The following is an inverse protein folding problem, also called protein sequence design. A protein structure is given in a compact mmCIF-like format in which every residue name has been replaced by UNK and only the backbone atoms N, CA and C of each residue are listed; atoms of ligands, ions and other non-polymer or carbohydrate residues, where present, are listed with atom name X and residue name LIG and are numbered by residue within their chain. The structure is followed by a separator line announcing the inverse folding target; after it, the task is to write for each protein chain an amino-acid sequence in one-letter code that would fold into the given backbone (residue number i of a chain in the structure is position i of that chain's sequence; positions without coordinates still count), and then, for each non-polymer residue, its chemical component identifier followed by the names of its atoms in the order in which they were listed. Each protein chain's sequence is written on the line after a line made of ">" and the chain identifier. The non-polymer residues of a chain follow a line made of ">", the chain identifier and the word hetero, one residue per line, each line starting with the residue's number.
data_IF_126858353796
#
_entry.id   IF_126858353796
#
_cell.length_a   1.000
_cell.length_b   1.000
_cell.length_c   1.000
_cell.angle_alpha   90.00
_cell.angle_beta   90.00
_cell.angle_gamma   90.00
#
_symmetry.space_group_name_H-M   'P 1'
#
loop_
_entity.id
_entity.type
_entity.pdbx_description
1 polymer ?
#
# COMPACT_ATOMS: atom_id res chain seq x y z
N UNK A 1 23.83 4.39 -1.43
CA UNK A 1 23.47 3.17 -0.38
C UNK A 1 21.89 2.94 -1.16
N UNK A 2 21.91 1.71 -2.16
CA UNK A 2 20.28 1.70 -2.04
C UNK A 2 19.66 1.01 -0.64
N UNK A 3 18.40 2.19 -0.44
CA UNK A 3 17.77 1.99 0.36
C UNK A 3 16.38 1.16 0.51
N UNK A 4 16.21 0.63 -0.86
CA UNK A 4 15.26 0.19 -1.32
C UNK A 4 14.83 -0.93 -0.77
N UNK A 5 13.81 -1.07 0.23
CA UNK A 5 13.20 -2.21 0.45
C UNK A 5 12.37 -3.49 -0.48
N UNK A 6 11.95 -2.74 -1.38
CA UNK A 6 11.65 -3.59 -2.02
C UNK A 6 11.84 -2.50 -3.60
N UNK A 7 11.91 -3.38 -5.03
CA UNK A 7 12.08 -2.58 -6.46
C UNK A 7 10.66 -1.93 -6.58
N UNK A 8 11.07 -0.32 -6.62
CA UNK A 8 9.68 0.54 -6.83
C UNK A 8 9.92 1.58 -7.82
N UNK A 9 9.32 2.16 -8.06
CA UNK A 9 9.43 3.11 -9.08
C UNK A 9 10.24 4.68 -8.75
N UNK A 10 9.58 5.02 -7.47
CA UNK A 10 10.26 6.43 -7.05
C UNK A 10 11.91 6.36 -6.39
N UNK A 11 12.55 5.32 -6.63
CA UNK A 11 14.13 5.03 -6.31
C UNK A 11 14.77 4.10 -7.51
N UNK A 12 13.47 3.88 -8.50
CA UNK A 12 14.29 3.18 -9.10
C UNK A 12 15.26 4.27 -10.31
N UNK A 13 15.96 4.14 -11.13
CA UNK A 13 16.73 5.16 -11.79
C UNK A 13 15.84 4.82 -13.10
N UNK A 14 15.79 6.24 -14.09
CA UNK A 14 14.97 6.29 -15.23
C UNK A 14 15.40 5.44 -16.11
N UNK A 15 14.25 4.26 -17.00
CA UNK A 15 14.70 3.05 -17.70
C UNK A 15 13.98 2.61 -17.83
N UNK A 16 13.87 1.22 -18.55
CA UNK A 16 13.18 0.64 -18.89
C UNK A 16 12.14 -0.15 -17.71
N UNK A 17 12.51 -0.34 -17.18
CA UNK A 17 11.89 -0.91 -15.88
C UNK A 17 10.62 0.22 -15.32
N UNK A 18 11.70 1.61 -15.14
CA UNK A 18 10.49 2.66 -14.58
C UNK A 18 9.44 3.40 -15.32
N UNK A 19 9.72 3.21 -16.95
CA UNK A 19 8.74 3.55 -17.83
C UNK A 19 7.45 2.37 -17.75
N UNK A 20 8.13 1.17 -17.87
CA UNK A 20 7.05 0.20 -17.69
C UNK A 20 5.99 -0.03 -16.51
N UNK A 21 6.43 0.26 -15.31
CA UNK A 21 5.97 0.71 -13.87
C UNK A 21 4.97 1.63 -13.63
N UNK A 22 5.46 2.64 -14.68
CA UNK A 22 4.64 4.05 -14.61
C UNK A 22 3.67 3.90 -15.96
N UNK A 23 3.93 3.25 -16.54
CA UNK A 23 2.84 2.69 -17.76
C UNK A 23 1.57 2.14 -16.87
N UNK A 24 2.21 1.19 -16.09
CA UNK A 24 1.21 0.01 -15.29
C UNK A 24 0.18 1.36 -14.52
N UNK A 25 0.90 1.75 -13.35
CA UNK A 25 0.66 2.51 -12.55
C UNK A 25 -0.92 3.53 -13.47
N UNK A 26 -0.56 4.42 -14.67
CA UNK A 26 -0.97 5.20 -15.48
C UNK A 26 -2.19 4.61 -15.62
N UNK A 27 -2.28 3.51 -16.52
CA UNK A 27 -3.34 2.87 -17.38
C UNK A 27 -3.95 1.68 -16.97
N UNK A 28 -3.77 1.36 -15.84
CA UNK A 28 -4.46 0.32 -14.54
C UNK A 28 -5.12 0.93 -13.52
N UNK A 29 -3.94 1.65 -12.89
CA UNK A 29 -4.68 1.53 -11.12
C UNK A 29 -4.90 3.51 -10.66
N UNK A 30 -4.35 4.07 -11.99
CA UNK A 30 -4.66 5.51 -11.41
C UNK A 30 -5.30 6.53 -13.17
N UNK A 31 -6.21 5.02 -13.95
CA UNK A 31 -6.89 5.63 -14.86
C UNK A 31 -8.40 6.19 -14.12
N UNK A 32 -9.13 6.85 -15.06
CA UNK A 32 -10.22 7.15 -14.63
C UNK A 32 -11.31 6.88 -14.28
N UNK A 33 -11.62 5.72 -14.72
CA UNK A 33 -12.60 4.76 -14.88
C UNK A 33 -12.39 4.05 -13.65
N UNK A 34 -10.38 3.96 -13.38
CA UNK A 34 -10.12 3.00 -11.81
C UNK A 34 -10.75 3.55 -10.93
N UNK A 35 -10.32 5.05 -10.96
CA UNK A 35 -10.59 6.29 -9.74
C UNK A 35 -11.93 6.20 -9.38
N UNK A 36 -12.82 5.91 -10.14
CA UNK A 36 -14.45 6.32 -10.68
C UNK A 36 -14.86 4.62 -9.51
N UNK A 37 -14.34 3.42 -9.76
CA UNK A 37 -14.91 2.06 -9.33
C UNK A 37 -14.83 2.60 -7.89
N UNK A 38 -13.73 3.14 -7.35
CA UNK A 38 -13.35 3.58 -5.65
C UNK A 38 -14.33 4.76 -4.97
N UNK A 39 -15.80 5.27 -6.12
CA UNK A 39 -16.43 5.99 -5.70
C UNK A 39 -17.18 5.19 -4.05
N UNK A 40 -17.85 3.68 -4.21
CA UNK A 40 -18.29 4.16 -2.75
C UNK A 40 -17.63 3.68 -1.55
N UNK A 41 -16.29 3.52 -1.87
CA UNK A 41 -15.08 3.18 -0.65
C UNK A 41 -14.94 4.83 -0.12
N UNK A 42 -14.95 5.93 -1.19
CA UNK A 42 -14.60 7.06 -0.43
C UNK A 42 -15.93 7.32 0.13
N UNK A 43 -17.53 7.05 -0.64
CA UNK A 43 -18.71 7.81 0.24
C UNK A 43 -18.89 7.03 1.84
N UNK A 44 -18.40 5.73 1.86
CA UNK A 44 -19.01 5.07 2.78
C UNK A 44 -17.60 5.52 4.27
N UNK A 45 -16.64 5.93 3.84
CA UNK A 45 -15.64 5.95 4.14
C UNK A 45 -15.95 7.55 5.00
N UNK A 46 -16.60 8.84 3.89
CA UNK A 46 -16.87 10.29 4.39
C UNK A 46 -18.13 9.59 5.57
N UNK A 47 -19.00 9.16 5.24
CA UNK A 47 -20.29 9.07 5.76
C UNK A 47 -19.75 8.52 7.80
N UNK A 48 -18.68 7.13 7.34
CA UNK A 48 -18.25 6.74 8.73
C UNK A 48 -17.58 8.08 9.25
N UNK A 49 -16.57 8.96 8.86
CA UNK A 49 -16.08 9.98 9.36
C UNK A 49 -17.20 11.09 10.29
N UNK A 50 -18.08 11.55 9.36
CA UNK A 50 -19.30 12.49 9.76
C UNK A 50 -20.10 11.65 11.20
N UNK A 51 -20.41 10.36 10.76
CA UNK A 51 -20.97 9.72 11.87
C UNK A 51 -20.47 9.48 13.05
N UNK A 52 -19.11 9.55 13.02
CA UNK A 52 -17.74 9.12 14.21
C UNK A 52 -17.70 10.92 14.90
N UNK A 53 -17.78 11.92 13.54
CA UNK A 53 -17.89 13.31 14.74
C UNK A 53 -18.79 13.51 15.21
N UNK A 54 -20.53 13.45 14.76
CA UNK A 54 -21.37 13.80 15.60
C UNK A 54 -21.51 13.06 16.72
N UNK A 55 -20.95 11.55 17.01
CA UNK A 55 -21.06 10.69 18.31
C UNK A 55 -20.04 11.48 19.05
N UNK A 56 -19.28 12.34 18.65
CA UNK A 56 -18.50 12.94 19.61
C UNK A 56 -18.06 14.25 19.61
N UNK A 57 -19.86 15.27 19.59
CA UNK A 57 -20.06 16.77 19.44
C UNK A 57 -20.16 17.32 20.73
N UNK A 58 -19.93 16.50 22.06
CA UNK A 58 -19.65 17.19 23.41
C UNK A 58 -18.48 17.21 23.81
N UNK A 59 -17.55 16.06 23.00
CA UNK A 59 -16.25 15.81 23.72
C UNK A 59 -15.36 16.51 22.53
N UNK A 60 -14.00 17.69 23.12
CA UNK A 60 -13.05 18.01 21.78
C UNK A 60 -11.92 16.77 21.75
N UNK A 61 -12.04 16.54 20.45
CA UNK A 61 -11.08 15.12 19.88
C UNK A 61 -10.23 16.06 18.83
N UNK A 62 -9.65 15.48 18.10
CA UNK A 62 -8.22 15.94 17.06
C UNK A 62 -8.68 15.36 15.91
N UNK A 63 -8.84 16.23 15.42
CA UNK A 63 -9.53 16.21 13.78
C UNK A 63 -8.67 15.77 13.01
N UNK A 64 -7.24 15.86 13.16
CA UNK A 64 -6.22 15.69 11.81
C UNK A 64 -5.88 14.17 12.09
N UNK A 65 -6.05 13.89 13.65
CA UNK A 65 -5.86 12.11 13.65
C UNK A 65 -7.49 11.60 12.56
N UNK A 66 -8.47 12.00 12.74
CA UNK A 66 -9.11 11.57 11.66
C UNK A 66 -9.21 11.53 10.65
N UNK A 67 -8.79 12.72 10.21
CA UNK A 67 -8.94 13.07 8.64
C UNK A 67 -7.54 12.08 8.19
N UNK A 68 -6.54 11.59 9.24
CA UNK A 68 -5.63 10.85 8.65
C UNK A 68 -5.94 9.10 8.89
N UNK A 69 -6.73 9.43 9.80
CA UNK A 69 -7.54 7.60 9.98
C UNK A 69 -8.69 7.06 8.85
N UNK A 70 -9.25 8.63 8.13
CA UNK A 70 -10.34 8.54 6.98
C UNK A 70 -9.24 8.10 5.93
N UNK A 71 -8.23 9.04 5.45
CA UNK A 71 -7.23 9.12 4.02
C UNK A 71 -6.48 7.38 3.80
N UNK A 72 -6.61 7.52 5.45
CA UNK A 72 -5.68 5.63 5.15
C UNK A 72 -6.29 4.64 5.10
N UNK A 73 -7.41 4.73 5.34
CA UNK A 73 -8.70 3.73 5.31
C UNK A 73 -9.19 3.83 4.02
N UNK A 74 -9.79 4.71 3.12
CA UNK A 74 -9.69 4.75 1.74
C UNK A 74 -8.71 4.01 0.76
N UNK A 75 -7.31 4.34 1.20
CA UNK A 75 -6.28 3.85 0.60
C UNK A 75 -5.90 2.56 1.00
N UNK A 76 -6.12 2.18 2.02
CA UNK A 76 -6.13 0.42 2.16
C UNK A 76 -7.11 -0.24 1.75
N UNK A 77 -8.44 0.21 2.32
CA UNK A 77 -9.89 -0.80 1.12
C UNK A 77 -9.36 -0.28 -0.46
N UNK A 78 -8.81 0.33 -1.13
CA UNK A 78 -8.68 0.66 -2.45
C UNK A 78 -7.47 -0.44 -2.82
N UNK A 79 -6.62 -0.35 -1.88
CA UNK A 79 -5.00 -1.11 -2.56
C UNK A 79 -5.04 -2.44 -2.42
N UNK A 80 -5.80 -2.82 -1.24
CA UNK A 80 -5.51 -4.54 -0.78
C UNK A 80 -7.13 -5.24 -0.33
N UNK A 81 -8.40 -4.32 -0.89
CA UNK A 81 -10.00 -4.70 -0.29
C UNK A 81 -10.37 -4.45 0.88
N UNK A 82 -11.62 -4.58 1.00
CA UNK A 82 -12.25 -4.25 2.30
C UNK A 82 -12.31 -5.43 3.28
N UNK A 83 -11.39 -6.23 3.22
CA UNK A 83 -11.73 -7.43 3.87
C UNK A 83 -9.80 -7.62 4.61
N UNK A 84 -9.12 -7.18 4.23
CA UNK A 84 -8.21 -7.35 4.85
C UNK A 84 -8.10 -7.03 6.51
N UNK A 85 -7.93 -8.61 7.09
CA UNK A 85 -7.77 -8.50 8.38
C UNK A 85 -6.75 -8.27 9.04
N UNK A 86 -5.41 -8.03 8.47
CA UNK A 86 -4.51 -7.63 8.87
C UNK A 86 -3.96 -6.03 8.95
N UNK A 87 -4.78 -5.34 8.44
CA UNK A 87 -4.81 -3.77 7.75
C UNK A 87 -4.31 -2.63 9.33
N UNK A 88 -4.38 -2.79 10.40
CA UNK A 88 -4.51 -2.28 11.35
C UNK A 88 -2.75 -2.51 11.70
N UNK A 89 -2.33 -3.76 11.51
CA UNK A 89 -1.02 -4.09 11.66
C UNK A 89 0.26 -3.70 10.54
N UNK A 90 -0.34 -3.41 9.83
CA UNK A 90 0.00 -3.29 8.60
C UNK A 90 0.15 -1.62 8.48
N UNK A 91 -0.85 -0.63 8.85
CA UNK A 91 -0.70 0.95 8.80
C UNK A 91 0.71 1.27 9.80
N UNK A 92 -0.09 0.22 11.37
CA UNK A 92 1.02 0.21 12.13
C UNK A 92 2.57 0.42 11.73
N UNK A 93 2.55 -0.59 11.31
CA UNK A 93 4.23 -1.16 11.13
C UNK A 93 4.70 0.16 9.52
N UNK A 94 4.05 -0.06 8.81
CA UNK A 94 4.17 1.46 7.88
C UNK A 94 4.65 2.82 8.48
N UNK A 95 3.76 3.54 9.65
CA UNK A 95 3.90 4.54 10.48
C UNK A 95 5.25 4.45 11.17
N UNK A 96 5.88 3.27 12.06
CA UNK A 96 6.89 3.23 11.95
C UNK A 96 8.11 3.39 11.31
N UNK A 97 7.72 2.37 10.22
CA UNK A 97 8.94 2.94 9.12
C UNK A 97 9.33 4.08 8.79
N UNK A 98 8.13 4.95 8.64
CA UNK A 98 8.17 6.15 8.04
C UNK A 98 9.09 6.99 9.27
N UNK A 99 8.62 6.90 10.58
CA UNK A 99 9.07 7.88 11.35
C UNK A 99 10.64 7.15 11.72
N UNK A 100 11.04 6.15 11.13
CA UNK A 100 12.77 5.67 11.32
C UNK A 100 13.29 6.42 10.11
N UNK A 101 12.76 6.34 8.75
CA UNK A 101 12.76 6.75 7.62
C UNK A 101 12.84 8.28 7.44
N UNK A 102 12.39 8.98 8.32
CA UNK A 102 12.40 10.38 8.50
C UNK A 102 13.70 11.05 9.24
N UNK A 103 13.85 10.36 10.09
CA UNK A 103 15.35 10.43 10.56
C UNK A 103 16.70 10.30 9.98
N UNK A 104 16.51 9.63 8.86
CA UNK A 104 17.68 9.49 7.93
C UNK A 104 18.19 11.03 7.07
N UNK A 105 17.21 12.07 6.50
CA UNK A 105 17.23 13.28 6.11
C UNK A 105 18.85 13.70 6.59
N UNK A 106 18.41 13.56 8.18
CA UNK A 106 19.73 14.57 9.15
C UNK A 106 20.99 13.56 8.71
N UNK A 107 21.24 12.45 8.91
CA UNK A 107 22.12 11.99 8.57
C UNK A 107 22.66 11.53 7.12
N UNK A 108 22.19 12.20 6.39
CA UNK A 108 22.59 12.36 4.70
C UNK A 108 22.87 13.91 4.54
N UNK A 109 22.59 15.15 5.45
CA UNK A 109 22.68 16.42 5.34
C UNK A 109 24.12 16.45 6.40
N UNK A 110 24.81 15.83 7.30
CA UNK A 110 25.91 15.57 8.28
C UNK A 110 26.40 14.09 7.99
N UNK A 111 27.64 13.66 7.09
CA UNK A 111 27.91 12.69 6.89
C UNK A 111 29.19 12.69 7.83
N UNK A 112 29.83 13.98 8.60
CA UNK A 112 30.84 13.88 9.35
C UNK A 112 30.36 13.35 10.95
N UNK A 113 29.47 13.73 11.50
CA UNK A 113 29.41 13.28 12.94
C UNK A 113 29.06 11.69 13.00
N UNK A 114 30.03 11.20 13.72
CA UNK A 114 30.02 9.43 14.09
C UNK A 114 28.34 8.70 14.34
N UNK A 115 27.99 8.91 13.33
CA UNK A 115 26.16 8.12 13.18
C UNK A 115 26.34 6.64 12.91
N UNK A 116 27.93 5.94 12.80
CA UNK A 116 28.22 4.62 12.47
C UNK A 116 27.40 3.68 13.26
N UNK A 117 27.41 3.95 14.42
CA UNK A 117 26.90 2.99 15.74
C UNK A 117 25.33 3.12 15.35
N UNK A 118 24.94 4.32 15.08
CA UNK A 118 23.45 4.55 15.27
C UNK A 118 22.90 4.32 14.16
N UNK A 119 23.78 4.24 12.52
CA UNK A 119 23.18 3.94 11.29
C UNK A 119 22.60 2.02 11.60
N UNK A 120 24.30 1.58 12.28
CA UNK A 120 23.86 -0.16 12.47
C UNK A 120 22.85 -0.59 13.29
N UNK A 121 22.29 -0.02 14.36
CA UNK A 121 21.30 -0.65 15.10
C UNK A 121 19.72 -0.04 13.93
N UNK A 122 19.62 1.16 13.62
CA UNK A 122 18.91 1.58 12.46
C UNK A 122 18.53 0.97 11.49
N UNK A 123 19.55 -0.34 10.77
CA UNK A 123 19.12 -0.95 9.61
C UNK A 123 18.75 -2.41 10.66
N UNK A 124 19.33 -2.54 12.01
CA UNK A 124 18.79 -3.58 11.64
C UNK A 124 17.40 -3.63 12.56
N UNK A 125 17.00 -2.12 13.02
CA UNK A 125 15.45 -2.85 13.33
C UNK A 125 14.72 -2.29 12.22
N UNK A 126 15.56 -1.78 11.10
CA UNK A 126 14.80 -1.75 9.71
C UNK A 126 14.23 -2.92 8.88
N UNK A 127 15.70 -3.56 8.83
CA UNK A 127 16.01 -4.93 8.01
C UNK A 127 14.59 -5.90 8.80
N UNK A 128 14.11 -6.17 10.28
CA UNK A 128 13.28 -6.50 11.23
C UNK A 128 12.11 -5.93 10.70
N UNK A 129 11.52 -4.41 10.45
CA UNK A 129 9.96 -4.34 9.79
C UNK A 129 9.72 -4.52 8.67
N UNK A 130 11.15 -4.66 8.11
CA UNK A 130 10.80 -5.37 6.81
C UNK A 130 9.98 -6.39 6.39
N UNK A 131 10.98 -7.13 7.55
CA UNK A 131 10.95 -8.88 7.89
C UNK A 131 9.14 -8.99 8.29
N UNK A 132 8.62 -8.13 8.93
CA UNK A 132 7.07 -8.36 9.23
C UNK A 132 6.50 -7.38 8.43
N UNK A 133 6.76 -7.11 7.65
CA UNK A 133 5.98 -6.35 6.56
C UNK A 133 5.98 -7.52 5.76
N UNK A 134 6.76 -7.95 4.88
CA UNK A 134 6.91 -8.91 4.37
C UNK A 134 6.05 -9.83 4.59
N UNK A 135 5.66 -10.93 6.02
CA UNK A 135 4.99 -11.92 6.09
C UNK A 135 3.06 -11.34 6.13
N UNK A 136 3.34 -9.70 6.26
CA UNK A 136 2.05 -9.46 6.04
C UNK A 136 1.42 -9.43 4.50
N UNK A 137 2.29 -8.75 3.57
CA UNK A 137 2.42 -9.04 2.34
C UNK A 137 1.97 -10.27 1.71
N UNK A 138 2.96 -11.03 2.44
CA UNK A 138 2.67 -12.32 1.55
C UNK A 138 0.99 -13.17 2.26
N UNK A 139 0.97 -13.01 3.25
CA UNK A 139 -0.59 -13.59 3.75
C UNK A 139 -1.75 -12.72 2.82
N UNK A 140 -1.63 -11.45 2.65
CA UNK A 140 -2.68 -10.60 2.19
C UNK A 140 -2.87 -10.76 0.47
N UNK A 141 -1.58 -11.59 -0.50
CA UNK A 141 -1.21 -12.33 -1.57
C UNK A 141 -1.77 -13.29 -1.35
N UNK A 142 -1.62 -14.10 -0.48
CA UNK A 142 -2.03 -16.05 -0.01
C UNK A 142 -3.38 -15.58 -0.44
N UNK A 143 -4.27 -14.82 0.61
CA UNK A 143 -5.39 -14.91 0.34
C UNK A 143 -6.09 -14.44 -0.76
N UNK A 144 -5.53 -13.24 -1.61
CA UNK A 144 -6.23 -12.93 -2.64
C UNK A 144 -6.29 -13.87 -4.14
N UNK A 145 -5.07 -14.15 -3.63
CA UNK A 145 -5.08 -15.68 -4.87
C UNK A 145 -5.50 -16.53 -4.78
N UNK A 146 -5.67 -16.68 -3.32
CA UNK A 146 -7.46 -18.08 -3.28
C UNK A 146 -9.01 -17.58 -3.14
N UNK A 147 -8.98 -16.00 -3.20
CA UNK A 147 -10.06 -15.59 -3.78
C UNK A 147 -10.48 -15.25 -4.84
N UNK A 148 -9.10 -15.22 -5.82
CA UNK A 148 -8.92 -15.07 -7.21
C UNK A 148 -9.63 -16.52 -7.78
N UNK A 149 -9.20 -17.67 -7.38
CA UNK A 149 -8.89 -19.06 -7.70
C UNK A 149 -10.66 -19.36 -7.31
N UNK A 150 -11.04 -19.40 -6.32
CA UNK A 150 -12.64 -19.64 -5.56
C UNK A 150 -13.39 -18.62 -6.75
N UNK A 151 -13.51 -17.68 -7.33
CA UNK A 151 -14.38 -16.76 -7.72
C UNK A 151 -14.10 -17.66 -9.55
N UNK A 152 -13.05 -17.87 -9.87
CA UNK A 152 -12.75 -18.44 -11.24
C UNK A 152 -13.43 -19.42 -11.25
N UNK A 153 -14.10 -20.54 -10.26
CA UNK A 153 -14.59 -21.52 -9.80
C UNK A 153 -16.08 -21.44 -9.90
N UNK A 154 -16.49 -20.30 -9.51
CA UNK A 154 -18.07 -20.30 -9.03
C UNK A 154 -18.52 -19.24 -10.27
N UNK A 155 -19.97 -19.49 -11.06
CA UNK A 155 -20.17 -19.01 -12.29
C UNK A 155 -20.54 -17.49 -11.77
N UNK A 156 -20.20 -16.59 -12.84
CA UNK A 156 -20.58 -14.63 -12.73
C UNK A 156 -21.20 -14.49 -11.93
N UNK A 157 -22.50 -15.10 -11.60
CA UNK A 157 -23.54 -14.59 -11.11
C UNK A 157 -23.52 -13.99 -9.50
N UNK A 158 -22.77 -14.85 -8.78
CA UNK A 158 -22.78 -14.78 -7.31
C UNK A 158 -21.65 -13.72 -7.07
N UNK A 159 -20.83 -13.11 -7.79
CA UNK A 159 -20.11 -11.97 -7.50
C UNK A 159 -20.57 -11.06 -7.06
N UNK A 160 -20.43 -10.93 -5.64
CA UNK A 160 -20.99 -10.23 -4.40
C UNK A 160 -20.14 -9.02 -4.40
N UNK A 161 -21.03 -7.48 -4.97
CA UNK A 161 -20.58 -6.28 -5.42
C UNK A 161 -19.33 -5.63 -4.76
N UNK A 162 -18.06 -6.44 -5.14
CA UNK A 162 -17.26 -5.37 -4.41
C UNK A 162 -16.47 -5.30 -5.87
N UNK A 163 -16.22 -4.20 -6.42
CA UNK A 163 -15.44 -3.88 -7.74
C UNK A 163 -13.63 -4.27 -7.56
N UNK A 164 -13.34 -5.13 -8.01
CA UNK A 164 -11.98 -4.91 -8.77
C UNK A 164 -11.09 -4.15 -7.50
N UNK A 165 -10.08 -4.54 -7.06
CA UNK A 165 -8.99 -3.79 -5.91
C UNK A 165 -7.64 -3.49 -6.59
N UNK A 166 -6.92 -2.84 -6.51
CA UNK A 166 -5.73 -2.33 -7.06
C UNK A 166 -4.61 -3.70 -7.07
N UNK A 167 -4.39 -4.68 -5.43
CA UNK A 167 -4.01 -5.69 -5.54
C UNK A 167 -4.59 -7.26 -6.55
N UNK A 168 -5.86 -6.98 -6.71
CA UNK A 168 -6.57 -7.98 -7.84
C UNK A 168 -5.89 -7.74 -9.09
N UNK A 169 -5.58 -6.26 -9.46
CA UNK A 169 -5.64 -5.82 -11.00
C UNK A 169 -3.83 -6.73 -11.02
N UNK A 170 -3.19 -6.08 -10.39
CA UNK A 170 -1.27 -6.05 -10.29
C UNK A 170 -1.41 -7.61 -10.07
N UNK A 171 -1.83 -8.74 -9.44
CA UNK A 171 -2.14 -10.27 -9.52
C UNK A 171 -2.07 -10.55 -10.86
N UNK A 172 -3.52 -9.97 -11.47
CA UNK A 172 -3.68 -10.30 -12.49
C UNK A 172 -2.51 -10.37 -13.86
N UNK A 173 -2.18 -9.10 -13.46
CA UNK A 173 -1.33 -8.37 -14.55
C UNK A 173 0.04 -9.63 -14.44
N UNK A 174 0.55 -9.75 -13.16
CA UNK A 174 1.83 -10.39 -12.88
C UNK A 174 1.46 -12.31 -13.66
N UNK A 175 -0.64 -12.52 -13.69
CA UNK A 175 -0.29 -13.79 -14.05
C UNK A 175 -1.02 -13.63 -16.08
N UNK A 176 -0.98 -12.56 -16.37
CA UNK A 176 -1.45 -12.23 -18.01
C UNK A 176 -0.05 -12.67 -18.82
N UNK A 177 0.00 -13.02 -20.03
CA UNK A 177 0.92 -13.67 -20.80
C UNK A 177 1.23 -12.71 -22.13
N UNK A 178 0.05 -11.50 -21.80
CA UNK A 178 -0.63 -10.90 -23.42
C UNK A 178 0.31 -9.32 -23.14
N UNK A 179 0.77 -9.39 -21.65
CA UNK A 179 1.91 -7.54 -21.49
C UNK A 179 2.92 -7.74 -21.29
N UNK A 180 4.36 -7.26 -22.51
CA UNK A 180 5.60 -7.53 -22.92
C UNK A 180 6.32 -7.69 -21.44
N UNK A 181 5.76 -7.00 -20.33
CA UNK A 181 6.17 -7.07 -18.93
C UNK A 181 5.92 -7.11 -17.59
N UNK A 182 5.99 -8.03 -17.20
CA UNK A 182 5.54 -8.52 -15.92
C UNK A 182 5.61 -8.23 -14.55
N UNK A 183 5.17 -7.05 -14.18
CA UNK A 183 5.45 -7.47 -12.47
C UNK A 183 5.71 -8.49 -11.65
N UNK A 184 6.88 -7.89 -10.80
CA UNK A 184 6.99 -9.47 -9.94
C UNK A 184 6.46 -9.26 -8.31
N UNK A 185 6.14 -10.40 -7.83
CA UNK A 185 6.10 -10.19 -6.74
C UNK A 185 6.10 -8.31 -5.49
N UNK A 186 7.55 -8.72 -5.81
CA UNK A 186 8.53 -7.77 -4.71
C UNK A 186 7.90 -6.45 -5.68
N UNK A 187 7.72 -6.32 -7.12
CA UNK A 187 7.33 -4.92 -7.47
C UNK A 187 5.86 -4.74 -7.27
N UNK A 188 5.16 -5.44 -6.66
CA UNK A 188 3.54 -5.25 -6.52
C UNK A 188 3.95 -4.98 -4.53
N UNK A 189 4.66 -5.43 -3.74
CA UNK A 189 4.88 -4.98 -2.48
C UNK A 189 5.36 -3.66 -2.40
N UNK A 190 5.93 -3.72 -3.33
CA UNK A 190 6.81 -2.20 -3.76
C UNK A 190 5.49 -0.70 -4.05
N UNK A 191 4.95 -1.10 -4.72
CA UNK A 191 3.73 0.02 -5.39
C UNK A 191 2.75 0.09 -4.39
N UNK A 192 2.15 -1.62 -3.90
CA UNK A 192 1.42 -0.68 -2.51
C UNK A 192 1.69 -0.17 -1.35
N UNK A 193 3.41 -0.63 -0.85
CA UNK A 193 3.93 0.17 -0.25
C UNK A 193 3.67 1.54 -0.53
N UNK A 194 4.46 2.15 -1.53
CA UNK A 194 4.41 3.65 -2.09
C UNK A 194 3.07 3.99 -2.11
N UNK A 195 1.76 3.56 -2.76
CA UNK A 195 -0.12 4.10 -2.12
C UNK A 195 0.14 4.16 -1.00
N UNK A 196 0.61 3.84 0.09
CA UNK A 196 0.50 4.35 1.58
C UNK A 196 1.60 5.09 2.29
N UNK A 197 2.59 5.43 1.15
CA UNK A 197 3.52 5.93 1.96
C UNK A 197 3.32 7.81 1.37
N UNK A 198 2.31 8.03 0.66
CA UNK A 198 1.91 9.31 -0.07
C UNK A 198 1.53 9.91 0.73
#
# INVERSE_FOLDING_TARGET
>A
MEMAIYPNMIFSPYGEYWRQMRKICVTELLSAPRVRSFKSIREEEARGLVDNMRSLSCSPFNLSEKIFAFSNSIISKAAVGRRCKQQEAFIALLKESVALTGGFGVAEIFPSLKILTRLSRMKSKLDMLVGKMDKIFDSIIEEHKMEIDRSSRINEDDALGGGEDILDVLLRLEQSKEVGFHPTVDDIKGLILITYGS
#
